data_IF_592754368382
#
_entry.id   IF_592754368382
#
_cell.length_a   1.000
_cell.length_b   1.000
_cell.length_c   1.000
_cell.angle_alpha   90.00
_cell.angle_beta   90.00
_cell.angle_gamma   90.00
#
_symmetry.space_group_name_H-M   'P 1'
#
loop_
_entity.id
_entity.type
_entity.pdbx_description
1 polymer ?
#
# COMPACT_ATOMS: atom_id res chain seq x y z
N UNK A 1 -11.84 -10.55 -11.26
CA UNK A 1 -11.65 -8.90 -11.00
C UNK A 1 -11.47 -8.09 -12.08
N UNK A 2 -11.61 -6.76 -11.73
CA UNK A 2 -11.80 -5.67 -13.21
C UNK A 2 -10.43 -5.29 -13.33
N UNK A 3 -9.42 -5.53 -13.87
CA UNK A 3 -7.96 -4.46 -14.23
C UNK A 3 -7.90 -3.39 -14.73
N UNK A 4 -7.38 -2.35 -13.76
CA UNK A 4 -7.02 -1.11 -14.39
C UNK A 4 -5.72 -0.81 -15.62
N UNK A 5 -5.54 -0.10 -16.13
CA UNK A 5 -4.16 -0.24 -17.00
C UNK A 5 -4.19 1.76 -16.74
N UNK A 6 -2.83 1.63 -15.65
CA UNK A 6 -2.78 3.39 -15.53
C UNK A 6 -1.13 3.28 -16.12
N UNK A 7 -1.14 4.79 -16.80
CA UNK A 7 0.29 5.01 -17.16
C UNK A 7 0.63 6.05 -16.46
N UNK A 8 1.79 5.95 -15.61
CA UNK A 8 2.82 6.53 -14.92
C UNK A 8 4.48 6.50 -15.75
N UNK A 9 4.73 8.15 -15.21
CA UNK A 9 6.38 8.27 -15.74
C UNK A 9 7.55 7.18 -15.49
N UNK A 10 8.07 7.27 -16.67
CA UNK A 10 9.36 5.71 -16.62
C UNK A 10 9.82 5.53 -15.45
N UNK A 11 10.11 7.14 -15.08
CA UNK A 11 11.05 7.73 -14.16
C UNK A 11 10.48 6.84 -12.92
N UNK A 12 9.24 7.15 -12.67
CA UNK A 12 8.49 6.67 -11.38
C UNK A 12 8.74 5.07 -11.40
N UNK A 13 8.34 4.44 -12.58
CA UNK A 13 7.93 3.18 -12.81
C UNK A 13 9.25 2.32 -12.25
N UNK A 14 10.72 2.70 -12.72
CA UNK A 14 11.74 2.59 -12.31
C UNK A 14 12.32 2.07 -10.89
N UNK A 15 11.89 3.62 -10.09
CA UNK A 15 11.84 3.49 -8.76
C UNK A 15 11.17 2.87 -8.42
N UNK A 16 9.89 2.70 -8.57
CA UNK A 16 9.06 1.93 -8.09
C UNK A 16 8.92 0.33 -8.25
N UNK A 17 10.14 -0.43 -8.86
CA UNK A 17 10.23 -1.07 -9.07
C UNK A 17 11.55 -1.72 -8.50
N UNK A 18 12.59 -0.48 -8.02
CA UNK A 18 14.06 -0.66 -7.18
C UNK A 18 13.38 -1.16 -5.74
N UNK A 19 12.62 0.28 -5.57
CA UNK A 19 11.99 -0.06 -4.08
C UNK A 19 11.25 -1.12 -3.82
N UNK A 20 10.41 -2.09 -4.33
CA UNK A 20 9.53 -3.13 -4.49
C UNK A 20 10.97 -3.79 -4.37
N UNK A 21 11.49 -4.30 -4.89
CA UNK A 21 13.06 -5.36 -4.89
C UNK A 21 13.34 -5.17 -3.43
N UNK A 22 13.77 -3.93 -3.40
CA UNK A 22 14.39 -3.93 -1.79
C UNK A 22 13.71 -4.07 -0.91
N UNK A 23 12.04 -3.43 -0.76
CA UNK A 23 11.16 -4.23 0.28
C UNK A 23 10.82 -5.42 0.21
N UNK A 24 10.83 -6.58 -0.90
CA UNK A 24 11.19 -7.64 -0.74
C UNK A 24 10.04 -8.28 -1.43
N UNK A 25 9.09 -6.94 -1.91
CA UNK A 25 7.54 -7.43 -2.43
C UNK A 25 7.57 -8.40 -3.95
N UNK A 26 6.86 -9.08 -4.17
CA UNK A 26 6.78 -10.27 -4.77
C UNK A 26 6.78 -9.86 -6.80
N UNK A 27 6.32 -8.48 -6.32
CA UNK A 27 6.13 -7.88 -7.50
C UNK A 27 5.73 -6.07 -7.31
N UNK A 28 6.07 -5.17 -8.45
CA UNK A 28 6.23 -3.98 -8.52
C UNK A 28 4.30 -3.34 -8.47
N UNK A 29 3.90 -4.36 -9.26
CA UNK A 29 2.22 -4.21 -9.09
C UNK A 29 1.97 -4.47 -7.33
N UNK A 30 2.21 -5.48 -6.72
CA UNK A 30 2.02 -5.62 -5.22
C UNK A 30 2.11 -4.44 -4.72
N UNK A 31 3.12 -3.90 -5.00
CA UNK A 31 4.35 -2.58 -4.05
C UNK A 31 3.37 -1.29 -4.62
N UNK A 32 2.63 -1.31 -5.59
CA UNK A 32 1.97 -0.20 -6.32
C UNK A 32 0.70 -0.12 -5.42
N UNK A 33 -0.17 -1.76 -5.49
CA UNK A 33 -1.46 -1.68 -5.07
C UNK A 33 -1.37 -1.08 -3.44
N UNK A 34 -0.28 -2.11 -2.65
CA UNK A 34 -0.28 -1.50 -1.33
C UNK A 34 -0.24 -0.39 -1.13
N UNK A 35 1.09 0.28 -1.82
CA UNK A 35 0.91 1.65 -1.79
C UNK A 35 -0.53 2.74 -1.83
N UNK A 36 -1.35 2.31 -2.72
CA UNK A 36 -2.47 2.71 -3.26
C UNK A 36 -3.47 2.70 -2.10
N UNK A 37 -3.42 1.28 -1.95
CA UNK A 37 -4.28 0.80 -0.68
C UNK A 37 -4.13 1.91 0.58
N UNK A 38 -2.72 2.17 1.09
CA UNK A 38 -2.19 2.55 2.22
C UNK A 38 -2.96 3.89 1.96
N UNK A 39 -2.51 5.05 0.75
CA UNK A 39 -2.79 6.10 0.35
C UNK A 39 -4.37 6.08 0.86
N UNK A 40 -4.93 5.53 0.16
CA UNK A 40 -6.97 5.99 0.08
C UNK A 40 -7.09 5.85 1.90
N UNK A 41 -6.49 4.79 2.36
CA UNK A 41 -6.76 4.45 4.04
C UNK A 41 -6.98 6.19 5.11
N UNK A 42 -5.71 6.35 4.54
CA UNK A 42 -5.41 7.73 5.01
C UNK A 42 -5.73 8.77 4.76
N UNK A 43 -6.46 9.16 3.41
CA UNK A 43 -7.17 9.74 3.07
C UNK A 43 -8.73 9.75 3.24
N UNK A 44 -9.17 8.65 2.94
CA UNK A 44 -10.89 8.22 3.55
C UNK A 44 -10.82 8.45 4.94
N UNK A 45 -11.68 10.06 5.10
CA UNK A 45 -12.13 10.24 6.40
C UNK A 45 -13.14 9.14 6.91
N UNK A 46 -12.59 8.26 7.56
CA UNK A 46 -13.29 6.99 8.11
C UNK A 46 -14.52 6.57 8.21
N UNK A 47 -15.10 6.23 7.33
CA UNK A 47 -16.75 5.71 7.86
C UNK A 47 -16.92 4.49 8.65
N UNK A 48 -15.54 4.30 9.62
CA UNK A 48 -16.41 2.68 10.27
C UNK A 48 -14.77 2.80 11.22
N UNK A 49 -14.55 3.37 12.47
CA UNK A 49 -13.97 2.40 13.46
C UNK A 49 -12.69 2.33 13.55
N UNK A 50 -11.70 3.85 14.13
CA UNK A 50 -10.08 3.23 14.54
C UNK A 50 -9.80 2.13 15.44
N UNK A 51 -10.97 1.34 16.06
CA UNK A 51 -10.71 0.23 16.55
C UNK A 51 -10.32 -1.03 15.83
N UNK A 52 -10.53 -1.03 14.96
CA UNK A 52 -10.40 -1.90 13.56
C UNK A 52 -8.70 -2.17 13.55
N UNK A 53 -8.56 -0.66 12.74
CA UNK A 53 -7.04 -0.60 12.50
C UNK A 53 -6.08 -1.10 13.52
N UNK A 54 -6.44 -0.34 15.30
CA UNK A 54 -5.61 -0.77 16.39
C UNK A 54 -5.65 -1.91 16.37
N UNK A 55 -6.56 -2.84 16.67
CA UNK A 55 -6.52 -4.39 16.87
C UNK A 55 -5.26 -4.89 15.94
N UNK A 56 -5.55 -4.64 14.50
CA UNK A 56 -4.18 -5.04 13.36
C UNK A 56 -3.03 -4.39 13.72
N UNK A 57 -2.72 -3.35 14.17
CA UNK A 57 -1.69 -2.90 14.62
C UNK A 57 -0.98 -3.28 15.88
N UNK A 58 -1.78 -3.71 17.08
CA UNK A 58 -1.35 -4.42 18.24
C UNK A 58 -0.93 -5.93 18.17
N UNK A 59 -1.79 -6.69 17.48
CA UNK A 59 -1.40 -7.76 16.65
C UNK A 59 -0.10 -8.22 16.14
N UNK A 60 0.42 -7.16 15.62
CA UNK A 60 1.78 -6.98 15.10
C UNK A 60 3.08 -6.84 15.57
N UNK A 61 2.88 -6.28 16.83
CA UNK A 61 3.83 -5.95 18.01
C UNK A 61 4.66 -4.41 17.51
N UNK A 62 3.85 -3.41 16.84
CA UNK A 62 4.54 -2.15 16.59
C UNK A 62 3.87 -1.32 17.48
N UNK A 63 2.73 -1.30 18.26
CA UNK A 63 2.78 -0.63 19.50
C UNK A 63 2.38 -1.24 21.41
N UNK A 64 2.84 -0.89 22.10
CA UNK A 64 2.05 -1.34 23.38
C UNK A 64 1.01 -0.78 23.67
#
# INVERSE_FOLDING_TARGET
>A
MKTVSLKIRKDLAERAKRLAAAGGYSSTEEFVEHVLEREIARLEPDQGGDEEILRKLKGLGYID
#
